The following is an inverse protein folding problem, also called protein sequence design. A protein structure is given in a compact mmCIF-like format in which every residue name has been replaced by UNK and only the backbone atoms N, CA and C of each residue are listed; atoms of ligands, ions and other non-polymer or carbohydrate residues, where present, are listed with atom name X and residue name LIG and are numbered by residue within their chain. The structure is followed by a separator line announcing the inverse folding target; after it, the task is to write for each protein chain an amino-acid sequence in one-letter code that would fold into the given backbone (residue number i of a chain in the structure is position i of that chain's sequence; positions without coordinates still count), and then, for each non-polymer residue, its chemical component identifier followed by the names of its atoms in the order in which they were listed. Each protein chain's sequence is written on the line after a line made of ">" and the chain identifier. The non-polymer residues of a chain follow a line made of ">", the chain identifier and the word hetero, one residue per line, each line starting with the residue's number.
data_IF_235047536090
#
_entry.id   IF_235047536090
#
_cell.length_a   1.000
_cell.length_b   1.000
_cell.length_c   1.000
_cell.angle_alpha   90.00
_cell.angle_beta   90.00
_cell.angle_gamma   90.00
#
_symmetry.space_group_name_H-M   'P 1'
#
loop_
_entity.id
_entity.type
_entity.pdbx_description
1 polymer ?
#
# COMPACT_ATOMS: atom_id res chain seq x y z
N UNK A 1 7.89 -16.20 20.23
CA UNK A 1 8.03 -15.90 19.23
C UNK A 1 7.73 -14.48 18.63
N UNK A 2 8.69 -13.34 18.00
CA UNK A 2 8.73 -12.37 18.04
C UNK A 2 7.69 -11.70 16.92
N UNK A 3 6.64 -11.46 16.75
CA UNK A 3 5.91 -11.26 15.49
C UNK A 3 6.22 -9.68 15.23
N UNK A 4 7.75 -10.01 13.87
CA UNK A 4 8.27 -8.55 13.40
C UNK A 4 6.92 -8.04 12.42
N UNK A 5 6.26 -7.33 13.33
CA UNK A 5 5.13 -5.70 12.33
C UNK A 5 3.87 -7.01 12.65
N UNK A 6 3.96 -8.04 11.52
CA UNK A 6 2.53 -8.71 10.68
C UNK A 6 2.94 -10.18 10.16
N UNK A 7 1.78 -10.98 9.99
CA UNK A 7 1.52 -12.26 10.19
C UNK A 7 2.24 -12.94 8.76
N UNK A 8 2.25 -11.58 7.87
CA UNK A 8 2.49 -11.99 6.18
C UNK A 8 3.40 -11.58 5.44
N UNK A 9 4.28 -11.10 4.64
CA UNK A 9 4.24 -10.23 4.05
C UNK A 9 3.80 -10.52 2.36
N UNK A 10 3.86 -9.21 1.78
CA UNK A 10 3.08 -8.97 0.04
C UNK A 10 4.49 -8.86 -0.31
N UNK A 11 4.71 -10.46 -1.27
CA UNK A 11 6.34 -10.16 -2.23
C UNK A 11 5.94 -10.19 -3.25
N UNK A 12 4.50 -9.90 -3.61
CA UNK A 12 4.56 -9.66 -5.71
C UNK A 12 3.18 -8.87 -5.58
N UNK A 13 3.42 -7.62 -6.88
CA UNK A 13 2.21 -6.99 -7.12
C UNK A 13 1.87 -7.11 -8.55
N UNK A 14 0.90 -7.54 -9.18
CA UNK A 14 0.20 -7.36 -10.52
C UNK A 14 -0.82 -6.27 -10.27
N UNK A 15 -0.60 -5.41 -11.71
CA UNK A 15 -1.64 -4.21 -12.00
C UNK A 15 -2.36 -4.95 -12.91
N UNK A 16 -3.39 -4.81 -12.39
CA UNK A 16 -4.62 -5.10 -13.64
C UNK A 16 -5.22 -3.56 -14.24
N UNK A 17 -5.47 -3.73 -15.18
CA UNK A 17 -6.32 -3.29 -15.97
C UNK A 17 -7.84 -3.24 -15.76
N UNK A 18 -8.38 -1.99 -15.01
CA UNK A 18 -9.85 -2.27 -15.00
C UNK A 18 -10.79 -1.07 -15.56
N UNK A 19 -12.21 -1.08 -15.90
CA UNK A 19 -13.09 -0.59 -16.53
C UNK A 19 -12.45 1.11 -15.73
N UNK A 20 -12.41 1.29 -14.28
CA UNK A 20 -12.49 1.96 -13.19
C UNK A 20 -11.19 2.76 -13.01
N UNK A 21 -9.78 2.27 -14.08
CA UNK A 21 -8.73 2.43 -13.84
C UNK A 21 -7.64 1.09 -13.39
N UNK A 22 -7.86 1.08 -12.41
CA UNK A 22 -6.73 -0.46 -12.36
C UNK A 22 -7.09 -1.17 -10.76
N UNK A 23 -6.34 -2.10 -10.94
CA UNK A 23 -6.43 -2.88 -9.31
C UNK A 23 -5.11 -3.50 -9.02
N UNK A 24 -4.64 -3.55 -7.60
CA UNK A 24 -3.56 -3.88 -7.26
C UNK A 24 -3.70 -5.17 -6.92
N UNK A 25 -3.24 -6.28 -7.47
CA UNK A 25 -2.96 -7.58 -6.52
C UNK A 25 -1.91 -7.58 -6.11
N UNK A 26 -1.89 -8.42 -4.73
CA UNK A 26 -0.52 -9.06 -4.18
C UNK A 26 -0.83 -10.16 -4.14
N UNK A 27 0.45 -10.60 -3.89
CA UNK A 27 0.93 -12.11 -3.24
C UNK A 27 1.38 -12.11 -2.26
N UNK A 28 0.76 -12.96 -1.50
CA UNK A 28 1.95 -12.98 0.18
C UNK A 28 2.71 -13.79 -0.24
N UNK A 29 3.91 -13.96 0.79
CA UNK A 29 4.70 -14.85 1.60
C UNK A 29 4.12 -16.95 1.85
N UNK A 30 2.84 -16.86 1.76
CA UNK A 30 2.19 -17.65 1.54
C UNK A 30 1.50 -18.65 0.24
N UNK A 31 1.67 -17.57 -0.79
CA UNK A 31 0.71 -17.92 -2.04
C UNK A 31 -0.44 -17.75 -2.40
N UNK A 32 -1.22 -16.88 -1.10
CA UNK A 32 -2.65 -16.43 -1.27
C UNK A 32 -2.65 -14.86 -2.63
N UNK A 33 -3.45 -14.26 -3.41
CA UNK A 33 -3.43 -13.74 -3.77
C UNK A 33 -4.36 -13.22 -3.42
N UNK A 34 -4.34 -11.26 -3.05
CA UNK A 34 -5.13 -10.91 -2.64
C UNK A 34 -5.51 -8.97 -3.44
N UNK A 35 -6.67 -8.61 -4.02
CA UNK A 35 -7.20 -7.67 -4.63
C UNK A 35 -6.96 -6.28 -3.79
N UNK A 36 -6.38 -5.35 -4.01
CA UNK A 36 -6.37 -4.25 -2.82
C UNK A 36 -7.29 -2.94 -3.21
N UNK A 37 -8.48 -2.97 -1.98
CA UNK A 37 -9.62 -2.38 -2.16
C UNK A 37 -10.42 -2.01 -1.24
N UNK A 38 -11.86 -2.11 -1.44
CA UNK A 38 -13.27 -1.86 -0.54
C UNK A 38 -12.98 -2.94 0.78
N UNK A 39 -12.44 -4.37 -0.14
CA UNK A 39 -12.64 -5.61 1.38
C UNK A 39 -11.08 -5.42 1.83
N UNK A 40 -9.77 -4.27 0.93
CA UNK A 40 -8.79 -5.54 1.54
C UNK A 40 -7.73 -3.97 1.31
N UNK A 41 -7.81 -2.87 2.31
CA UNK A 41 -7.39 -2.01 2.21
C UNK A 41 -6.06 -1.88 2.32
N UNK A 42 -5.43 -1.47 1.72
CA UNK A 42 -4.16 -0.83 2.20
C UNK A 42 -3.55 0.53 2.95
N UNK A 43 -2.84 0.25 3.95
CA UNK A 43 -2.21 1.44 4.95
C UNK A 43 -1.34 2.07 4.95
N UNK A 44 -0.77 2.84 4.83
CA UNK A 44 0.97 3.32 5.32
C UNK A 44 0.73 3.87 6.52
N UNK A 45 2.27 3.08 7.53
CA UNK A 45 2.16 3.81 8.88
C UNK A 45 3.74 5.05 8.70
N UNK A 46 3.87 5.33 9.27
CA UNK A 46 5.41 5.77 9.76
C UNK A 46 6.14 5.29 10.34
N UNK A 47 7.56 5.12 9.65
CA UNK A 47 8.48 4.46 10.33
C UNK A 47 10.09 5.01 11.49
N UNK A 48 9.65 5.05 12.39
CA UNK A 48 9.99 5.92 13.48
C UNK A 48 11.89 5.63 13.37
N UNK A 49 12.35 4.58 13.28
CA UNK A 49 13.84 4.57 13.05
C UNK A 49 14.69 4.71 11.63
N UNK A 50 13.68 4.89 10.39
CA UNK A 50 13.90 5.18 9.23
C UNK A 50 13.76 6.62 8.79
N UNK A 51 12.24 7.36 9.69
CA UNK A 51 11.49 7.96 9.00
C UNK A 51 10.86 7.88 7.84
N UNK A 52 10.70 6.66 6.99
CA UNK A 52 10.22 5.77 6.07
C UNK A 52 8.79 5.68 6.15
N UNK A 53 7.85 4.87 5.70
CA UNK A 53 6.86 4.53 5.30
C UNK A 53 6.92 2.97 5.53
N UNK A 54 6.06 2.50 5.78
CA UNK A 54 5.43 0.77 6.02
C UNK A 54 4.20 0.78 5.47
N UNK A 55 4.15 -0.12 4.24
CA UNK A 55 2.49 -0.27 4.23
C UNK A 55 1.81 -1.24 4.09
N UNK A 56 0.78 -2.11 4.72
CA UNK A 56 0.44 -3.00 4.92
C UNK A 56 -1.07 -3.12 4.40
N UNK A 57 -0.82 -4.35 3.22
CA UNK A 57 -2.18 -4.99 3.11
C UNK A 57 -3.38 -5.73 4.02
N UNK A 58 -4.58 -5.26 4.08
CA UNK A 58 -5.45 -6.13 4.47
C UNK A 58 -5.48 -7.69 4.47
N UNK A 59 -5.51 -8.60 4.41
CA UNK A 59 -5.32 -10.10 3.98
C UNK A 59 -6.75 -10.59 4.33
N UNK A 60 -7.40 -10.59 5.75
CA UNK A 60 -8.83 -10.83 6.06
C UNK A 60 -8.69 -10.61 7.87
N UNK A 61 -10.14 -10.22 8.25
CA UNK A 61 -9.94 -10.14 9.92
C UNK A 61 -9.41 -9.25 9.98
N UNK A 62 -8.55 -8.86 11.29
CA UNK A 62 -7.17 -8.29 11.50
C UNK A 62 -6.28 -8.97 11.27
N UNK A 63 -5.78 -9.88 9.88
CA UNK A 63 -4.20 -9.81 9.59
C UNK A 63 -4.16 -9.13 8.89
N UNK A 64 -2.91 -8.50 8.44
CA UNK A 64 -2.41 -7.60 7.78
C UNK A 64 -1.03 -8.29 7.13
N UNK A 65 -0.62 -7.86 5.86
CA UNK A 65 0.51 -8.40 5.46
C UNK A 65 1.46 -7.03 4.77
N UNK A 66 2.87 -7.15 5.47
CA UNK A 66 3.57 -5.97 4.99
C UNK A 66 4.24 -6.33 4.40
N UNK A 67 3.87 -4.71 3.07
CA UNK A 67 4.78 -5.21 2.05
C UNK A 67 5.91 -4.61 2.30
N UNK A 68 6.38 -5.63 0.90
CA UNK A 68 8.17 -5.54 1.19
C UNK A 68 8.44 -4.14 0.60
N UNK A 69 9.95 -3.59 1.24
CA UNK A 69 10.76 -2.63 0.18
C UNK A 69 10.51 -2.77 -1.19
N UNK A 70 10.67 -3.79 -1.73
CA UNK A 70 10.90 -3.33 -3.84
C UNK A 70 9.93 -3.70 -3.53
N UNK A 71 8.15 -3.47 -3.02
CA UNK A 71 6.59 -3.63 -3.67
C UNK A 71 6.42 -2.12 -3.26
N UNK A 72 7.12 -1.38 -1.91
CA UNK A 72 7.17 -0.22 -1.85
C UNK A 72 7.30 0.96 -2.90
N UNK A 73 8.27 0.54 -3.79
CA UNK A 73 8.79 1.34 -4.59
C UNK A 73 8.29 1.21 -5.85
N UNK A 74 7.17 -0.02 -5.98
CA UNK A 74 6.22 -0.17 -7.45
C UNK A 74 5.33 0.63 -6.72
N UNK A 75 5.02 0.65 -5.62
CA UNK A 75 3.63 1.58 -5.10
C UNK A 75 4.01 3.14 -5.49
N UNK A 76 5.13 3.21 -5.76
CA UNK A 76 5.69 4.69 -5.30
C UNK A 76 5.44 5.25 -7.14
N UNK A 77 6.23 4.68 -7.95
CA UNK A 77 6.69 4.58 -8.79
C UNK A 77 4.63 4.67 -9.46
N UNK A 78 3.70 4.01 -9.27
CA UNK A 78 2.20 3.88 -9.64
C UNK A 78 1.78 5.33 -8.92
N UNK A 79 2.08 5.61 -7.95
CA UNK A 79 1.67 7.01 -7.15
C UNK A 79 0.76 8.14 -7.74
N UNK A 80 0.07 8.40 -7.21
CA UNK A 80 -0.63 9.50 -7.74
C UNK A 80 -0.92 10.86 -7.21
N UNK A 81 -1.22 11.99 -7.27
CA UNK A 81 -1.35 13.28 -6.47
C UNK A 81 -3.06 13.15 -6.59
N UNK A 82 -3.89 13.57 -5.34
CA UNK A 82 -5.19 14.08 -5.07
C UNK A 82 -5.63 14.53 -3.73
N UNK A 83 -6.53 15.36 -4.08
CA UNK A 83 -6.74 16.52 -2.97
C UNK A 83 -7.67 15.74 -1.98
N UNK A 84 -7.82 15.53 -0.64
CA UNK A 84 -8.06 14.75 0.05
C UNK A 84 -8.42 16.23 1.43
N UNK A 85 -9.99 16.46 1.77
CA UNK A 85 -10.51 16.85 2.47
C UNK A 85 -9.25 18.49 2.45
N UNK A 86 -8.96 18.93 1.25
CA UNK A 86 -8.33 19.90 0.98
C UNK A 86 -7.07 20.58 1.49
N UNK A 87 -6.18 18.92 1.83
CA UNK A 87 -4.97 18.61 1.57
C UNK A 87 -4.47 17.73 0.24
N UNK A 88 -3.31 18.44 -0.46
CA UNK A 88 -3.13 17.57 -1.77
C UNK A 88 -1.93 16.32 -1.24
N UNK A 89 -2.52 14.90 -0.96
CA UNK A 89 -1.89 13.74 -0.56
C UNK A 89 -2.01 13.40 -1.92
N UNK A 90 -0.21 12.51 -1.50
CA UNK A 90 0.59 11.28 -2.54
C UNK A 90 0.17 9.83 -1.92
N UNK A 91 -0.85 9.09 -2.98
CA UNK A 91 -1.09 7.73 -2.67
C UNK A 91 -1.44 7.03 -4.13
N UNK A 92 -2.06 6.25 -3.78
CA UNK A 92 -1.96 5.05 -5.09
C UNK A 92 -3.47 4.81 -5.27
N UNK A 93 -3.84 4.71 -6.31
CA UNK A 93 -5.36 4.38 -6.72
C UNK A 93 -5.43 2.72 -7.24
N UNK A 94 -6.53 2.20 -6.58
CA UNK A 94 -6.92 0.52 -6.91
C UNK A 94 -8.34 0.42 -6.48
N UNK A 95 -9.17 -0.42 -7.76
CA UNK A 95 -10.83 -0.70 -7.51
C UNK A 95 -11.22 0.62 -7.27
N UNK A 96 -11.13 1.64 -7.97
CA UNK A 96 -11.78 2.86 -7.54
C UNK A 96 -11.41 3.57 -6.19
N UNK A 97 -11.03 3.12 -5.23
CA UNK A 97 -10.59 3.74 -3.98
C UNK A 97 -8.69 4.28 -4.37
N UNK A 98 -8.79 5.20 -3.25
CA UNK A 98 -7.36 5.75 -3.42
C UNK A 98 -7.14 6.16 -1.90
N UNK A 99 -5.73 5.04 -1.43
CA UNK A 99 -5.27 4.91 -0.63
C UNK A 99 -3.86 5.71 -0.23
N UNK A 100 -4.12 7.14 0.93
CA UNK A 100 -3.03 8.12 1.27
C UNK A 100 -1.94 7.25 1.44
N UNK A 101 -0.71 7.34 1.50
CA UNK A 101 0.30 7.65 1.65
C UNK A 101 0.84 8.40 2.59
N UNK A 102 1.27 9.75 2.35
CA UNK A 102 1.47 10.89 2.89
C UNK A 102 1.12 11.92 2.19
N UNK A 103 1.30 13.19 2.89
CA UNK A 103 1.36 14.91 1.89
C UNK A 103 2.27 14.93 0.59
N UNK A 104 1.64 15.48 -0.30
CA UNK A 104 2.17 15.32 -1.39
C UNK A 104 3.67 16.20 -1.25
N UNK A 105 3.35 17.09 -0.43
CA UNK A 105 4.58 17.88 0.07
C UNK A 105 5.78 17.56 0.95
N UNK A 106 5.44 16.35 1.35
CA UNK A 106 6.69 15.68 2.51
C UNK A 106 6.73 14.26 1.75
N UNK A 107 6.38 13.85 0.72
CA UNK A 107 6.61 12.36 -0.05
C UNK A 107 7.84 12.60 -0.25
N UNK A 108 8.85 13.48 -0.19
CA UNK A 108 10.25 13.33 -1.38
C UNK A 108 11.25 13.49 -0.19
N UNK A 109 10.72 13.61 1.21
CA UNK A 109 11.45 13.28 2.48
C UNK A 109 11.02 11.81 2.87
N UNK A 110 10.42 11.05 2.33
CA UNK A 110 9.95 9.61 2.60
C UNK A 110 10.74 8.33 1.89
N UNK A 111 11.38 8.91 0.53
CA UNK A 111 11.64 8.33 -0.46
C UNK A 111 12.95 8.24 -0.74
#
# INVERSE_FOLDING_TARGET
>A
IVVDDAPFLAVELYVEPDSGGRILHFRTNVDDWVACGPGHALRFEPEPATAGLKPYLHVRRNLWAKVTRALFYDLVELGEERDLEGERMFGVASAGEFFAMAPAAQIRDLL
#
